data_IF_771314356205
#
_entry.id   IF_771314356205
#
_cell.length_a   1.000
_cell.length_b   1.000
_cell.length_c   1.000
_cell.angle_alpha   90.00
_cell.angle_beta   90.00
_cell.angle_gamma   90.00
#
_symmetry.space_group_name_H-M   'P 1'
#
loop_
_entity.id
_entity.type
_entity.pdbx_description
1 polymer ?
#
# COMPACT_ATOMS: atom_id res chain seq x y z
N UNK A 1 -21.77 34.85 -15.34
CA UNK A 1 -21.15 34.54 -14.34
C UNK A 1 -21.32 33.11 -13.72
N UNK A 2 -20.26 32.43 -14.51
CA UNK A 2 -20.57 30.55 -14.46
C UNK A 2 -19.68 30.17 -13.05
N UNK A 3 -19.34 30.12 -12.43
CA UNK A 3 -18.37 29.71 -11.41
C UNK A 3 -18.26 28.39 -10.64
N UNK A 4 -17.78 27.24 -11.44
CA UNK A 4 -17.43 25.96 -10.31
C UNK A 4 -18.37 25.74 -9.30
N UNK A 5 -19.36 24.69 -9.68
CA UNK A 5 -20.35 23.56 -8.87
C UNK A 5 -19.54 22.47 -8.98
N UNK A 6 -18.26 22.17 -9.50
CA UNK A 6 -17.95 20.67 -9.68
C UNK A 6 -16.83 20.42 -8.43
N UNK A 7 -16.82 20.87 -7.54
CA UNK A 7 -15.75 21.36 -6.41
C UNK A 7 -16.02 20.26 -4.76
N UNK A 8 -17.09 21.12 -4.73
CA UNK A 8 -17.67 21.17 -3.98
C UNK A 8 -18.48 19.74 -2.99
N UNK A 9 -18.87 18.98 -4.31
CA UNK A 9 -19.89 17.86 -3.84
C UNK A 9 -18.31 16.80 -4.00
N UNK A 10 -17.54 17.31 -4.49
CA UNK A 10 -16.34 15.87 -4.52
C UNK A 10 -15.38 15.86 -2.69
N UNK A 11 -15.46 16.70 -2.48
CA UNK A 11 -14.49 16.73 -1.82
C UNK A 11 -15.54 16.43 -0.27
N UNK A 12 -16.57 16.53 0.07
CA UNK A 12 -17.36 16.05 0.44
C UNK A 12 -17.59 14.62 0.69
N UNK A 13 -18.09 13.74 -0.35
CA UNK A 13 -17.52 12.31 -0.73
C UNK A 13 -16.24 12.07 -0.53
N UNK A 14 -15.36 12.55 -0.79
CA UNK A 14 -14.11 11.84 -0.42
C UNK A 14 -13.62 12.54 1.01
N UNK A 15 -14.10 12.91 1.73
CA UNK A 15 -14.11 13.10 3.24
C UNK A 15 -14.50 12.38 3.79
N UNK A 16 -15.95 11.99 3.47
CA UNK A 16 -16.63 10.61 3.90
C UNK A 16 -15.83 8.99 3.56
N UNK A 17 -15.36 9.10 2.20
CA UNK A 17 -15.03 7.79 1.76
C UNK A 17 -13.60 7.37 2.82
N UNK A 18 -12.72 8.63 2.81
CA UNK A 18 -11.48 8.26 3.58
C UNK A 18 -11.92 8.17 5.01
N UNK A 19 -12.70 8.82 5.44
CA UNK A 19 -12.89 9.18 6.62
C UNK A 19 -13.37 7.48 7.44
N UNK A 20 -14.16 6.88 6.38
CA UNK A 20 -15.22 5.81 6.53
C UNK A 20 -13.66 4.06 6.56
N UNK A 21 -12.81 4.12 5.55
CA UNK A 21 -11.67 3.40 5.27
C UNK A 21 -10.93 3.71 6.69
N UNK A 22 -10.46 4.94 7.31
CA UNK A 22 -9.57 5.17 8.09
C UNK A 22 -10.33 4.28 9.57
N UNK A 23 -11.57 4.57 9.59
CA UNK A 23 -12.31 3.97 10.94
C UNK A 23 -12.36 2.25 10.66
N UNK A 24 -12.33 1.54 9.45
CA UNK A 24 -12.47 0.59 9.08
C UNK A 24 -10.99 -0.30 9.77
N UNK A 25 -9.90 0.23 9.06
CA UNK A 25 -8.50 0.23 9.38
C UNK A 25 -8.00 0.19 10.56
N UNK A 26 -8.71 1.25 11.14
CA UNK A 26 -8.32 1.15 13.04
C UNK A 26 -8.91 0.41 13.77
N UNK A 27 -10.33 -0.19 13.35
CA UNK A 27 -11.38 -1.29 14.17
C UNK A 27 -10.22 -2.39 13.87
N UNK A 28 -10.21 -3.09 12.60
CA UNK A 28 -9.72 -3.77 12.36
C UNK A 28 -8.16 -3.86 12.88
N UNK A 29 -7.17 -3.06 13.21
CA UNK A 29 -6.52 -3.01 14.13
C UNK A 29 -5.92 -3.06 15.64
N UNK A 30 -7.49 -2.45 15.77
CA UNK A 30 -7.36 -2.51 17.55
C UNK A 30 -8.14 -4.08 18.05
N UNK A 31 -8.94 -5.10 16.92
CA UNK A 31 -8.94 -6.25 16.89
C UNK A 31 -7.82 -6.91 16.77
N UNK A 32 -7.02 -7.06 15.93
CA UNK A 32 -5.93 -7.88 15.97
C UNK A 32 -4.26 -7.91 15.99
N UNK A 33 -3.88 -6.48 16.86
CA UNK A 33 -3.22 -5.79 16.95
C UNK A 33 -2.02 -6.00 15.74
N UNK A 34 -1.04 -4.97 16.41
CA UNK A 34 -0.32 -4.33 15.72
C UNK A 34 0.37 -5.39 14.46
N UNK A 35 1.12 -6.29 15.14
CA UNK A 35 1.52 -7.75 14.50
C UNK A 35 1.24 -7.64 13.45
N UNK A 36 -0.52 -8.62 13.61
CA UNK A 36 -1.13 -9.22 12.34
C UNK A 36 -1.80 -8.25 11.81
N UNK A 37 -1.71 -7.29 12.26
CA UNK A 37 -2.14 -5.96 11.38
C UNK A 37 -1.38 -5.88 10.12
N UNK A 38 0.09 -5.68 10.25
CA UNK A 38 1.15 -5.88 8.92
C UNK A 38 1.02 -6.86 8.74
N UNK A 39 0.91 -8.00 8.85
CA UNK A 39 0.72 -8.93 7.92
C UNK A 39 -0.69 -8.86 7.07
N UNK A 40 -2.02 -8.76 7.47
CA UNK A 40 -3.18 -8.28 6.83
C UNK A 40 -2.97 -7.01 5.92
N UNK A 41 -2.41 -5.98 6.38
CA UNK A 41 -1.48 -4.75 5.29
C UNK A 41 -0.91 -5.46 4.19
N UNK A 42 0.18 -6.41 4.17
CA UNK A 42 0.89 -7.19 2.95
C UNK A 42 0.27 -7.89 2.45
N UNK A 43 -0.96 -8.29 2.87
CA UNK A 43 -1.58 -9.13 1.73
C UNK A 43 -3.32 -8.54 0.93
N UNK A 44 -3.93 -7.37 2.04
CA UNK A 44 -4.37 -6.59 1.41
C UNK A 44 -3.85 -5.41 0.10
N UNK A 45 -2.50 -4.91 0.42
CA UNK A 45 -1.47 -4.82 -0.53
C UNK A 45 -1.69 -5.42 -1.77
N UNK A 46 -1.46 -6.90 -1.89
CA UNK A 46 -1.24 -7.92 -2.89
C UNK A 46 -2.82 -8.01 -3.49
N UNK A 47 -4.01 -7.82 -2.66
CA UNK A 47 -4.91 -7.96 -3.47
C UNK A 47 -5.37 -6.54 -3.77
N UNK A 48 -5.15 -5.44 -3.63
CA UNK A 48 -5.27 -4.10 -4.33
C UNK A 48 -4.16 -4.65 -5.68
N UNK A 49 -3.13 -5.05 -5.45
CA UNK A 49 -2.54 -4.94 -6.86
C UNK A 49 -3.27 -6.44 -7.57
N UNK A 50 -3.70 -6.99 -7.57
CA UNK A 50 -4.80 -8.05 -8.56
C UNK A 50 -5.64 -7.00 -9.14
N UNK A 51 -6.34 -6.23 -8.44
CA UNK A 51 -7.79 -5.24 -8.61
C UNK A 51 -7.27 -4.12 -9.70
N UNK A 52 -6.02 -3.50 -10.03
CA UNK A 52 -5.01 -3.36 -11.00
C UNK A 52 -4.26 -3.84 -12.01
N UNK A 53 -4.69 -4.80 -12.13
CA UNK A 53 -4.26 -5.95 -12.89
C UNK A 53 -3.09 -6.56 -13.04
N UNK A 54 -2.22 -6.70 -11.90
CA UNK A 54 -0.52 -6.77 -11.68
C UNK A 54 -1.23 -8.48 -11.06
N UNK A 55 0.18 -9.13 -12.07
CA UNK A 55 -0.61 -10.56 -11.69
C UNK A 55 0.83 -11.32 -10.56
N UNK A 56 0.92 -11.21 -9.46
CA UNK A 56 0.85 -11.83 -8.69
C UNK A 56 2.02 -13.28 -8.97
N UNK A 57 3.62 -13.00 -9.06
CA UNK A 57 3.91 -13.81 -8.77
C UNK A 57 4.47 -14.77 -7.05
N UNK A 58 4.60 -14.35 -6.63
CA UNK A 58 5.54 -14.23 -4.98
C UNK A 58 4.86 -13.26 -4.00
N UNK A 59 4.19 -13.92 -2.75
CA UNK A 59 4.23 -12.97 -1.32
C UNK A 59 5.15 -14.09 -0.64
N UNK A 60 5.70 -13.48 0.55
CA UNK A 60 6.57 -14.15 1.45
C UNK A 60 5.74 -13.42 3.19
N UNK A 61 5.71 -14.40 3.32
CA UNK A 61 5.59 -14.56 4.82
C UNK A 61 6.60 -13.77 5.44
N UNK A 62 8.18 -14.01 4.97
CA UNK A 62 8.96 -13.88 5.85
C UNK A 62 10.05 -14.10 4.50
N UNK A 63 10.99 -12.57 4.79
CA UNK A 63 12.11 -12.55 3.95
C UNK A 63 11.44 -11.21 3.17
N UNK A 64 12.56 -11.10 2.36
CA UNK A 64 12.33 -9.79 1.28
C UNK A 64 13.02 -10.26 0.02
N UNK A 65 12.18 -9.70 -1.16
CA UNK A 65 11.23 -8.10 -1.15
C UNK A 65 9.91 -8.96 -0.32
N UNK A 66 8.55 -8.28 -0.03
CA UNK A 66 7.34 -9.04 0.85
C UNK A 66 6.48 -9.72 -0.72
N UNK A 67 6.77 -8.88 -1.33
CA UNK A 67 5.77 -9.47 -2.79
C UNK A 67 6.64 -8.80 -4.17
N UNK A 68 6.26 -9.93 -5.28
CA UNK A 68 6.62 -9.95 -6.67
C UNK A 68 5.43 -9.88 -7.33
N UNK A 69 4.68 -9.07 -8.38
CA UNK A 69 4.36 -8.93 -9.38
C UNK A 69 4.95 -8.73 -10.99
N UNK A 70 3.74 -8.81 -11.57
CA UNK A 70 4.37 -8.46 -13.14
C UNK A 70 3.11 -8.02 -13.64
N UNK A 71 3.07 -6.53 -14.26
CA UNK A 71 2.90 -5.81 -15.34
C UNK A 71 3.46 -5.50 -16.77
N UNK A 72 2.46 -6.04 -17.72
CA UNK A 72 3.58 -5.15 -19.29
C UNK A 72 4.60 -6.42 -19.31
N UNK A 73 4.45 -7.30 -18.91
CA UNK A 73 6.08 -7.87 -18.80
C UNK A 73 7.21 -7.03 -18.04
N UNK A 74 6.96 -5.81 -17.10
CA UNK A 74 7.50 -5.77 -16.42
C UNK A 74 7.69 -6.81 -14.81
N UNK A 75 8.39 -6.96 -13.98
CA UNK A 75 8.54 -7.81 -12.88
C UNK A 75 8.60 -6.39 -12.22
N UNK A 76 7.56 -5.86 -10.88
CA UNK A 76 8.00 -5.56 -9.63
C UNK A 76 7.65 -6.25 -8.85
N UNK A 77 8.94 -5.25 -7.72
CA UNK A 77 9.29 -5.85 -6.22
C UNK A 77 8.83 -4.43 -5.18
N UNK A 78 8.08 -5.13 -4.41
CA UNK A 78 7.42 -4.59 -3.06
C UNK A 78 8.42 -5.08 -1.83
N UNK A 79 8.65 -3.77 -1.25
CA UNK A 79 8.56 -3.83 0.39
C UNK A 79 7.25 -3.16 0.85
N UNK A 80 6.60 -3.57 1.85
CA UNK A 80 5.61 -3.39 2.56
C UNK A 80 5.43 -3.19 3.92
N UNK A 81 5.02 -1.46 4.65
CA UNK A 81 4.97 -1.76 5.45
C UNK A 81 3.47 -0.90 5.62
N UNK A 82 3.23 -1.23 7.25
CA UNK A 82 2.18 0.50 7.53
C UNK A 82 2.77 0.91 9.12
N UNK A 83 2.95 2.13 8.93
CA UNK A 83 3.00 3.01 9.64
C UNK A 83 2.08 3.37 10.90
N UNK A 84 2.42 2.68 12.04
CA UNK A 84 1.49 2.90 13.10
C UNK A 84 1.69 3.81 13.79
N UNK A 85 0.56 4.41 14.86
CA UNK A 85 1.09 5.79 15.89
C UNK A 85 1.77 6.71 15.52
N UNK A 86 2.50 7.40 16.51
CA UNK A 86 3.36 8.62 16.07
C UNK A 86 4.60 8.86 15.68
N UNK A 87 4.77 7.61 15.47
CA UNK A 87 6.70 7.72 14.43
C UNK A 87 5.96 8.35 12.91
N UNK A 88 6.55 9.56 13.48
CA UNK A 88 6.58 10.19 11.47
C UNK A 88 7.84 10.02 11.21
N UNK A 89 8.29 8.84 11.63
CA UNK A 89 9.65 8.71 11.08
C UNK A 89 10.18 6.94 10.43
N UNK A 90 10.51 7.18 9.22
CA UNK A 90 11.22 5.38 9.06
C UNK A 90 12.24 5.38 8.70
N UNK A 91 12.92 4.34 9.61
CA UNK A 91 14.56 4.09 9.07
C UNK A 91 14.04 2.98 7.46
N UNK A 92 15.22 3.48 6.48
CA UNK A 92 15.04 3.06 5.36
C UNK A 92 16.61 1.87 5.66
N UNK A 93 15.76 0.94 6.01
CA UNK A 93 16.35 -0.49 6.00
C UNK A 93 17.42 -1.08 4.78
N UNK A 94 18.71 -0.93 4.74
CA UNK A 94 19.69 -1.36 3.54
C UNK A 94 19.27 -2.95 3.10
N UNK A 95 18.45 -3.62 4.22
CA UNK A 95 18.02 -5.20 3.82
C UNK A 95 16.42 -4.89 2.95
N UNK A 96 15.66 -3.90 3.05
CA UNK A 96 14.68 -3.60 2.18
C UNK A 96 14.77 -3.37 0.96
N UNK A 97 16.16 -1.77 0.92
CA UNK A 97 16.62 -1.62 -0.19
C UNK A 97 17.20 -2.34 -0.94
N UNK A 98 18.13 -3.29 -0.61
CA UNK A 98 18.88 -4.65 -1.66
C UNK A 98 17.87 -5.17 -2.06
N UNK A 99 16.86 -5.68 -1.12
CA UNK A 99 15.93 -6.50 -2.03
C UNK A 99 14.67 -6.12 -2.81
N UNK A 100 14.95 -4.89 -3.04
CA UNK A 100 14.08 -4.15 -4.13
C UNK A 100 14.65 -4.04 -5.30
N UNK A 101 16.03 -4.24 -5.36
CA UNK A 101 16.52 -3.54 -6.08
C UNK A 101 16.29 -4.00 -7.86
N UNK A 102 16.04 -3.11 -8.47
CA UNK A 102 16.06 -4.02 -9.79
C UNK A 102 17.35 -4.85 -10.48
N UNK A 103 17.72 -5.59 -11.09
CA UNK A 103 18.74 -6.24 -11.46
C UNK A 103 19.10 -5.81 -13.65
N UNK A 104 18.07 -5.59 -13.86
CA UNK A 104 17.66 -5.50 -15.28
C UNK A 104 16.65 -4.01 -15.72
N UNK A 105 16.94 -3.67 -16.87
CA UNK A 105 15.65 -2.46 -17.29
C UNK A 105 14.26 -3.16 -17.35
N UNK A 106 14.05 -4.24 -17.21
CA UNK A 106 12.65 -4.86 -16.81
C UNK A 106 11.88 -5.17 -15.60
N UNK A 107 12.92 -4.81 -14.37
CA UNK A 107 12.39 -4.42 -13.45
C UNK A 107 12.51 -2.98 -12.63
N UNK A 108 11.24 -3.34 -12.01
CA UNK A 108 11.08 -1.94 -10.84
C UNK A 108 11.28 -2.43 -9.60
N UNK A 109 11.24 -1.75 -8.11
CA UNK A 109 11.26 -1.55 -6.86
C UNK A 109 10.70 -0.44 -6.52
N UNK A 110 9.73 -0.58 -5.38
CA UNK A 110 8.91 0.15 -4.65
C UNK A 110 9.09 -0.38 -2.98
N UNK A 111 9.33 0.91 -2.43
CA UNK A 111 9.32 0.73 -0.66
C UNK A 111 7.49 1.08 -0.95
N UNK A 112 6.32 0.54 -0.22
CA UNK A 112 5.03 0.77 -0.57
C UNK A 112 4.82 0.93 1.19
N UNK A 113 4.57 2.17 1.84
CA UNK A 113 4.35 2.33 2.93
C UNK A 113 2.87 2.84 3.39
N UNK A 114 1.77 2.52 3.71
CA UNK A 114 0.25 2.69 3.89
C UNK A 114 0.66 3.55 5.18
N UNK A 115 0.31 4.98 5.13
CA UNK A 115 0.04 6.03 6.00
C UNK A 115 -1.15 5.80 6.59
N UNK A 116 -1.23 5.05 7.94
CA UNK A 116 -2.35 4.72 8.58
C UNK A 116 -3.53 5.79 9.72
N UNK A 117 -2.97 6.83 9.32
CA UNK A 117 -3.33 8.51 10.25
C UNK A 117 -4.23 9.21 9.12
N UNK A 118 -5.45 9.76 9.68
CA UNK A 118 -6.60 10.17 8.52
C UNK A 118 -5.42 11.94 8.18
N UNK A 119 -5.87 11.69 6.35
CA UNK A 119 -6.66 10.04 5.23
C UNK A 119 -5.54 9.14 5.16
N UNK A 120 -6.03 7.81 5.33
CA UNK A 120 -5.15 7.06 4.77
C UNK A 120 -4.45 6.89 3.73
N UNK A 121 -3.37 6.78 3.17
CA UNK A 121 -3.04 6.43 1.91
C UNK A 121 -1.49 5.57 1.82
N UNK A 122 -1.62 4.99 0.78
CA UNK A 122 -0.24 4.36 0.25
C UNK A 122 0.60 5.50 -0.44
N UNK A 123 2.06 5.50 -0.04
CA UNK A 123 2.81 5.94 -0.33
C UNK A 123 4.11 4.87 -1.36
N UNK A 124 4.07 4.94 -2.53
CA UNK A 124 4.37 3.94 -3.50
C UNK A 124 5.88 5.10 -3.73
N UNK A 125 7.21 4.40 -3.73
CA UNK A 125 8.17 5.33 -3.49
C UNK A 125 9.25 4.53 -4.24
N UNK A 126 9.51 4.55 -5.84
CA UNK A 126 10.43 3.92 -6.70
C UNK A 126 11.71 4.35 -5.75
N UNK A 127 12.51 2.69 -5.91
CA UNK A 127 14.21 2.31 -5.73
C UNK A 127 14.75 3.58 -6.00
N UNK A 128 14.63 4.06 -7.02
CA UNK A 128 16.01 5.03 -7.84
C UNK A 128 15.85 6.36 -6.54
N UNK A 129 14.83 6.89 -6.20
CA UNK A 129 14.37 7.71 -5.53
C UNK A 129 15.07 7.70 -4.04
N UNK A 130 15.14 6.39 -3.71
CA UNK A 130 15.54 5.96 -1.92
C UNK A 130 17.14 5.55 -2.03
N UNK A 131 17.26 4.76 -3.31
CA UNK A 131 18.74 4.47 -3.12
C UNK A 131 19.90 4.99 -2.34
N UNK A 132 19.68 6.44 -1.92
CA UNK A 132 21.28 6.94 -1.59
C UNK A 132 20.44 7.55 -0.16
N UNK A 133 19.70 7.28 0.42
CA UNK A 133 18.68 7.12 1.90
C UNK A 133 19.47 6.48 2.40
N UNK A 134 19.84 4.90 2.27
CA UNK A 134 20.35 3.94 3.17
C UNK A 134 20.93 4.24 4.24
N UNK A 135 19.74 3.75 5.64
CA UNK A 135 20.28 4.48 7.28
C UNK A 135 19.67 5.75 7.42
N UNK A 136 18.79 6.47 6.75
CA UNK A 136 18.70 7.54 7.00
C UNK A 136 16.77 7.85 7.30
N UNK A 137 16.66 8.07 8.15
CA UNK A 137 15.47 8.35 9.18
C UNK A 137 14.81 9.13 8.22
N UNK A 138 13.48 9.10 7.48
CA UNK A 138 12.86 9.84 6.21
C UNK A 138 11.66 9.81 7.12
N UNK A 139 11.61 11.69 6.85
CA UNK A 139 9.95 11.65 7.59
C UNK A 139 8.47 11.38 6.92
N UNK A 140 7.65 10.96 7.40
CA UNK A 140 6.17 10.89 6.36
C UNK A 140 6.23 11.91 5.15
N UNK A 141 6.46 13.45 5.94
CA UNK A 141 6.54 14.02 4.67
C UNK A 141 7.55 14.11 3.75
N UNK A 142 8.69 13.78 4.24
CA UNK A 142 9.63 13.64 2.58
C UNK A 142 9.48 12.60 1.92
N UNK A 143 8.61 11.37 2.60
CA UNK A 143 8.07 10.27 1.42
C UNK A 143 7.02 10.26 0.70
N UNK A 144 5.94 11.66 1.54
CA UNK A 144 5.12 12.25 0.48
C UNK A 144 5.70 12.91 -0.87
N UNK A 145 7.07 13.38 -0.31
CA UNK A 145 7.85 14.32 -1.82
C UNK A 145 8.45 13.36 -2.62
N UNK A 146 8.60 12.37 -1.98
CA UNK A 146 9.53 11.10 -2.48
C UNK A 146 8.42 10.19 -3.39
N UNK A 147 6.97 9.88 -3.65
CA UNK A 147 6.22 9.03 -3.91
C UNK A 147 6.28 9.31 -5.48
N UNK A 148 5.65 8.08 -6.00
CA UNK A 148 4.88 7.91 -7.56
C UNK A 148 3.60 8.54 -6.94
N UNK A 149 3.44 10.14 -7.17
CA UNK A 149 1.79 10.49 -7.08
C UNK A 149 1.11 9.45 -7.97
N UNK A 150 1.21 9.31 -9.19
CA UNK A 150 0.24 9.03 -9.84
C UNK A 150 -0.40 7.36 -9.47
N UNK A 151 1.05 6.89 -9.32
CA UNK A 151 0.97 5.21 -8.72
C UNK A 151 0.31 4.98 -7.47
N UNK A 152 0.51 6.28 -6.73
CA UNK A 152 0.10 6.44 -4.63
C UNK A 152 -1.37 6.80 -4.95
N UNK A 153 -1.36 7.61 -5.93
CA UNK A 153 -3.55 7.90 -5.71
C UNK A 153 -4.15 6.86 -6.54
N UNK A 154 -3.43 6.17 -7.86
CA UNK A 154 -4.00 5.13 -8.04
C UNK A 154 -4.55 3.82 -7.12
N UNK A 155 -3.25 3.19 -6.18
CA UNK A 155 -3.36 2.45 -5.40
C UNK A 155 -4.03 2.66 -4.38
N UNK A 156 -4.22 4.45 -4.05
CA UNK A 156 -4.81 4.31 -2.85
C UNK A 156 -6.32 4.06 -3.04
N UNK A 157 -7.05 4.80 -4.02
CA UNK A 157 -8.16 4.81 -4.71
C UNK A 157 -8.87 3.61 -4.80
N UNK A 158 -7.94 2.59 -5.17
CA UNK A 158 -8.41 0.90 -5.68
C UNK A 158 -8.32 0.45 -3.86
N UNK A 159 -7.12 0.63 -3.08
CA UNK A 159 -7.54 -0.04 -1.71
C UNK A 159 -8.32 -0.04 -1.04
N UNK A 160 -9.13 1.37 -1.55
CA UNK A 160 -10.09 2.21 -0.71
C UNK A 160 -11.12 1.51 -1.18
N UNK A 161 -11.31 1.24 -2.36
CA UNK A 161 -12.33 0.56 -2.90
C UNK A 161 -12.78 -0.81 -2.12
N UNK A 162 -11.59 -1.92 -2.41
CA UNK A 162 -11.29 -3.09 -1.59
C UNK A 162 -11.80 -2.84 -0.41
N UNK A 163 -11.29 -2.05 0.20
CA UNK A 163 -12.17 -1.77 1.93
C UNK A 163 -13.37 -1.46 1.98
N UNK A 164 -13.98 -0.91 1.47
CA UNK A 164 -15.32 -0.43 1.49
C UNK A 164 -16.15 -1.47 0.85
N UNK A 165 -15.87 -2.50 -0.35
CA UNK A 165 -16.72 -3.23 -0.22
C UNK A 165 -16.62 -4.74 0.16
N UNK A 166 -15.55 -4.65 1.45
CA UNK A 166 -15.04 -5.92 1.96
C UNK A 166 -15.57 -5.38 3.49
N UNK A 167 -16.17 -4.16 3.62
CA UNK A 167 -16.30 -4.00 5.25
C UNK A 167 -16.90 -4.64 6.65
N UNK A 168 -17.66 -5.42 6.22
CA UNK A 168 -18.37 -6.70 6.98
C UNK A 168 -17.64 -7.45 7.12
N UNK A 169 -16.53 -8.31 6.04
CA UNK A 169 -15.65 -9.41 5.83
C UNK A 169 -14.50 -9.12 6.41
N UNK A 170 -14.01 -7.91 6.57
CA UNK A 170 -12.63 -7.52 6.40
C UNK A 170 -11.99 -8.67 7.60
N UNK A 171 -12.34 -8.46 8.94
CA UNK A 171 -11.85 -8.80 10.21
C UNK A 171 -11.56 -10.62 9.67
N UNK A 172 -12.39 -11.58 8.34
CA UNK A 172 -12.61 -12.70 8.55
C UNK A 172 -10.91 -13.16 6.80
N UNK A 173 -10.19 -11.82 6.93
CA UNK A 173 -9.03 -11.81 6.17
C UNK A 173 -8.07 -11.71 6.75
N UNK A 174 -7.92 -12.85 6.73
CA UNK A 174 -6.38 -13.54 7.74
C UNK A 174 -5.20 -13.09 6.28
N UNK A 175 -4.22 -13.12 6.74
CA UNK A 175 -3.11 -12.68 5.63
C UNK A 175 -3.08 -14.02 4.65
N UNK A 176 -2.59 -15.52 5.46
CA UNK A 176 -3.06 -16.63 4.40
C UNK A 176 -4.01 -16.61 3.68
N UNK A 177 -5.50 -16.24 3.73
CA UNK A 177 -6.31 -16.09 2.88
C UNK A 177 -6.17 -15.28 1.72
N UNK A 178 -6.04 -13.95 2.03
CA UNK A 178 -5.48 -12.91 1.11
C UNK A 178 -4.20 -13.06 0.34
N UNK A 179 -3.12 -14.00 0.87
CA UNK A 179 -2.11 -14.24 0.31
C UNK A 179 -2.69 -15.61 -1.32
N UNK A 180 -3.05 -16.31 -0.62
CA UNK A 180 -3.91 -17.44 -1.46
C UNK A 180 -4.48 -17.02 -2.62
N UNK A 181 -5.63 -16.04 -1.91
CA UNK A 181 -6.57 -15.16 -3.13
C UNK A 181 -5.76 -14.31 -4.34
N UNK A 182 -4.54 -13.51 -3.76
CA UNK A 182 -3.75 -12.94 -4.59
C UNK A 182 -3.00 -13.91 -5.52
N UNK A 183 -2.79 -14.76 -4.89
CA UNK A 183 -1.84 -15.95 -6.08
C UNK A 183 -2.47 -16.34 -7.28
N UNK A 184 -3.60 -16.18 -6.61
CA UNK A 184 -5.05 -17.19 -7.67
C UNK A 184 -5.54 -16.12 -9.01
N UNK A 185 -5.30 -14.87 -8.50
CA UNK A 185 -5.67 -13.66 -9.15
C UNK A 185 -7.06 -13.43 -9.10
N UNK A 186 -7.67 -13.53 -7.91
CA UNK A 186 -8.79 -13.22 -7.35
C UNK A 186 -9.17 -12.15 -6.94
N UNK A 187 -9.77 -10.91 -7.88
CA UNK A 187 -10.48 -9.58 -7.63
C UNK A 187 -11.13 -9.71 -6.59
N UNK A 188 -10.87 -8.93 -5.28
CA UNK A 188 -11.81 -8.73 -4.21
C UNK A 188 -12.76 -7.24 -4.21
N UNK A 189 -12.82 -6.84 -5.42
CA UNK A 189 -14.24 -5.60 -5.47
C UNK A 189 -15.33 -6.07 -5.95
#
# INVERSE_FOLDING_TARGET
>A
MSKDLIGERDLGLISNKSYRVYKILNELRENVGDSEFGYRVQGLFAATLVCLDVKILEIKPQGHPDIIGMKENEIIKFEVEAVLGESRKRIVDKEDIEAIKPHNKGEKGYIAVLYCRFPPKWLLIDYNRLKRRVSEHISIITMECLNDKEFSNEFTECFYKLILSNASRLFTFTFHLLRNKALEGVKLI
#
